data_IF_095927158699
#
_entry.id   IF_095927158699
#
_cell.length_a   1.000
_cell.length_b   1.000
_cell.length_c   1.000
_cell.angle_alpha   90.00
_cell.angle_beta   90.00
_cell.angle_gamma   90.00
#
_symmetry.space_group_name_H-M   'P 1'
#
loop_
_entity.id
_entity.type
_entity.pdbx_description
1 polymer ?
#
# COMPACT_ATOMS: atom_id res chain seq x y z
N UNK A 1 2.49 -12.79 17.77
CA UNK A 1 2.54 -12.54 16.18
C UNK A 1 3.12 -11.49 16.10
N UNK A 2 4.19 -11.40 14.75
CA UNK A 2 4.75 -10.10 13.91
C UNK A 2 3.56 -8.86 13.56
N UNK A 3 4.39 -7.56 14.14
CA UNK A 3 3.34 -7.01 13.65
C UNK A 3 4.46 -6.18 12.30
N UNK A 4 3.98 -5.34 11.41
CA UNK A 4 4.35 -5.00 10.29
C UNK A 4 3.63 -3.53 9.40
N UNK A 5 3.87 -2.55 9.45
CA UNK A 5 3.63 -1.55 8.82
C UNK A 5 3.52 -1.31 6.97
N UNK A 6 2.50 -2.01 6.03
CA UNK A 6 2.84 -1.47 4.63
C UNK A 6 2.92 -0.15 4.57
N UNK A 7 3.37 1.09 3.98
CA UNK A 7 3.37 2.10 3.33
C UNK A 7 3.95 2.38 2.10
N UNK A 8 3.25 3.29 1.21
CA UNK A 8 3.49 3.93 0.04
C UNK A 8 4.62 4.69 -0.29
N UNK A 9 5.44 4.61 -1.34
CA UNK A 9 6.19 6.11 -1.02
C UNK A 9 5.19 6.84 -2.51
N UNK A 10 5.97 8.31 -2.45
CA UNK A 10 5.23 9.25 -3.99
C UNK A 10 5.34 8.37 -5.28
N UNK A 11 5.85 7.50 -5.77
CA UNK A 11 5.84 6.69 -6.86
C UNK A 11 4.47 5.83 -6.73
N UNK A 12 4.14 5.38 -5.64
CA UNK A 12 3.12 4.78 -5.17
C UNK A 12 3.72 2.84 -5.32
N UNK A 13 5.14 3.10 -5.26
CA UNK A 13 5.85 1.79 -4.57
C UNK A 13 5.39 1.57 -3.25
N UNK A 14 4.79 0.70 -2.74
CA UNK A 14 4.64 -0.27 -1.72
C UNK A 14 5.52 -1.10 -1.24
N UNK A 15 6.58 -0.37 0.17
CA UNK A 15 6.99 -1.82 1.25
C UNK A 15 7.01 -1.85 2.64
N UNK A 16 7.36 -2.63 2.86
CA UNK A 16 6.77 -3.20 4.37
C UNK A 16 7.97 -2.81 5.46
N UNK A 17 7.63 -2.69 6.55
CA UNK A 17 8.48 -2.38 7.45
C UNK A 17 7.47 -2.30 9.36
N UNK A 18 8.71 -2.56 10.03
CA UNK A 18 8.20 -2.59 11.66
C UNK A 18 8.08 -0.86 11.87
N UNK A 19 9.08 -0.15 10.87
CA UNK A 19 8.42 1.34 11.19
C UNK A 19 7.91 2.30 9.55
N UNK A 20 7.43 3.11 9.17
CA UNK A 20 7.24 3.89 8.04
C UNK A 20 8.62 4.96 8.01
N UNK A 21 9.19 4.76 7.10
CA UNK A 21 10.60 5.72 6.78
C UNK A 21 9.73 6.90 6.48
N UNK A 22 11.09 8.45 6.65
CA UNK A 22 10.28 9.62 6.81
C UNK A 22 10.04 9.61 5.47
N UNK A 23 8.86 10.38 4.72
CA UNK A 23 8.46 10.59 3.09
C UNK A 23 7.42 9.77 2.71
N UNK A 24 7.34 7.92 3.37
CA UNK A 24 6.73 7.12 3.27
C UNK A 24 5.12 7.61 4.03
N UNK A 25 4.12 7.32 3.34
CA UNK A 25 3.05 6.83 4.14
C UNK A 25 1.97 6.00 4.18
N UNK A 26 1.46 5.51 5.57
CA UNK A 26 1.31 4.09 5.95
C UNK A 26 0.29 4.23 5.46
N UNK A 27 -0.07 2.99 4.93
CA UNK A 27 -1.56 2.31 4.73
C UNK A 27 -2.06 1.33 5.81
N UNK A 28 -1.08 0.63 6.06
CA UNK A 28 -1.71 -0.31 7.16
C UNK A 28 -0.70 -0.78 7.96
N UNK A 29 -1.05 -1.34 9.48
CA UNK A 29 -0.03 -1.76 10.13
C UNK A 29 -0.90 -2.66 10.92
N UNK A 30 -0.25 -4.13 10.89
CA UNK A 30 -1.21 -5.18 11.72
C UNK A 30 -0.20 -6.66 12.06
N UNK A 31 -1.19 -7.71 11.91
CA UNK A 31 0.12 -8.57 11.67
C UNK A 31 0.48 -9.10 10.52
N UNK A 32 1.61 -9.53 10.46
CA UNK A 32 2.69 -9.36 9.30
C UNK A 32 1.73 -10.33 7.83
N UNK A 33 1.78 -11.36 8.82
CA UNK A 33 1.14 -12.51 7.79
C UNK A 33 -0.40 -11.84 6.80
N UNK A 34 -1.29 -11.44 7.51
CA UNK A 34 -2.84 -10.62 7.02
C UNK A 34 -2.36 -9.72 6.50
N UNK A 35 -1.43 -8.95 6.89
CA UNK A 35 -1.02 -7.31 5.83
C UNK A 35 -0.46 -7.81 4.46
N UNK A 36 0.45 -8.37 4.58
CA UNK A 36 1.60 -8.79 3.26
C UNK A 36 0.32 -9.58 2.22
N UNK A 37 -0.24 -10.50 2.70
CA UNK A 37 -1.49 -11.52 1.71
C UNK A 37 -2.61 -10.25 1.24
N UNK A 38 -2.88 -9.39 2.43
CA UNK A 38 -4.03 -8.25 1.54
C UNK A 38 -3.54 -7.34 0.78
N UNK A 39 -2.16 -7.15 0.92
CA UNK A 39 -1.43 -6.09 -0.13
C UNK A 39 -1.36 -6.42 -1.40
N UNK A 40 -0.63 -8.06 -1.34
CA UNK A 40 -0.22 -8.70 -2.51
C UNK A 40 -1.39 -8.98 -3.25
N UNK A 41 -2.86 -8.92 -2.56
CA UNK A 41 -4.09 -9.09 -3.68
C UNK A 41 -4.66 -8.34 -3.77
N UNK A 42 -4.21 -7.27 -3.82
CA UNK A 42 -5.00 -5.87 -3.66
C UNK A 42 -4.36 -4.70 -4.40
N UNK A 43 -2.87 -4.88 -4.16
CA UNK A 43 -1.85 -3.83 -5.03
C UNK A 43 -2.04 -4.33 -6.55
N UNK A 44 -1.63 -3.07 -7.30
CA UNK A 44 -1.15 -3.14 -8.73
C UNK A 44 0.41 -4.04 -8.82
N UNK A 45 0.28 -5.13 -9.57
CA UNK A 45 2.00 -5.38 -9.46
C UNK A 45 2.26 -4.58 -11.04
N UNK A 46 3.33 -5.04 -10.94
CA UNK A 46 4.33 -4.51 -12.05
C UNK A 46 4.53 -5.91 -12.88
N UNK A 47 4.56 -5.63 -14.12
CA UNK A 47 4.62 -6.17 -15.24
C UNK A 47 6.16 -6.90 -15.27
N UNK A 48 7.18 -5.65 -15.26
CA UNK A 48 8.42 -5.87 -15.32
C UNK A 48 9.07 -6.81 -14.24
N UNK A 49 8.85 -6.64 -12.87
CA UNK A 49 9.48 -6.33 -11.47
C UNK A 49 8.35 -7.43 -10.32
N UNK A 50 8.85 -7.70 -9.63
CA UNK A 50 7.66 -8.03 -7.91
C UNK A 50 7.67 -6.53 -7.34
N UNK A 51 7.75 -5.84 -7.94
CA UNK A 51 7.20 -4.11 -7.27
C UNK A 51 5.40 -4.30 -7.38
N UNK A 52 5.07 -3.98 -5.79
CA UNK A 52 3.84 -4.05 -5.59
C UNK A 52 3.49 -2.53 -5.73
N UNK A 53 2.32 -1.77 -6.51
CA UNK A 53 2.37 -0.58 -6.20
C UNK A 53 1.31 0.17 -6.14
N UNK A 54 0.31 0.75 -5.81
CA UNK A 54 -0.58 1.40 -5.05
C UNK A 54 -1.55 1.87 -6.25
N UNK A 55 -2.86 0.89 -7.11
CA UNK A 55 -3.42 0.97 -7.66
C UNK A 55 -3.89 2.82 -8.08
N UNK A 56 -3.72 3.34 -9.24
CA UNK A 56 -4.39 4.57 -9.75
C UNK A 56 -3.41 5.47 -9.94
N UNK A 57 -2.26 5.40 -8.98
CA UNK A 57 -0.75 6.34 -8.63
C UNK A 57 0.38 6.01 -10.21
N UNK A 58 0.82 5.15 -10.36
CA UNK A 58 1.68 5.05 -11.84
C UNK A 58 0.87 5.52 -13.12
N UNK A 59 -0.86 4.97 -13.28
CA UNK A 59 -1.00 6.01 -13.90
C UNK A 59 -1.91 7.14 -13.75
N UNK A 60 -1.62 8.05 -12.56
CA UNK A 60 -1.84 9.52 -12.39
C UNK A 60 -1.46 10.28 -13.29
N UNK A 61 -1.80 11.32 -13.97
CA UNK A 61 -1.28 12.46 -14.81
C UNK A 61 -0.73 13.13 -14.29
N UNK A 62 -1.36 13.42 -13.18
CA UNK A 62 -0.80 14.61 -11.98
C UNK A 62 -0.86 13.98 -10.20
N UNK A 63 0.26 14.58 -9.12
CA UNK A 63 0.41 14.78 -7.96
C UNK A 63 -1.01 14.24 -7.25
N UNK A 64 -2.27 15.34 -7.75
CA UNK A 64 -2.91 15.44 -6.67
C UNK A 64 -4.24 13.85 -7.05
N UNK A 65 -4.01 13.26 -8.26
CA UNK A 65 -4.56 12.29 -8.46
C UNK A 65 -4.16 11.07 -8.28
N UNK A 66 -3.03 10.65 -8.01
CA UNK A 66 -2.17 10.05 -7.45
C UNK A 66 -2.63 9.98 -5.95
N UNK A 67 -2.42 11.13 -4.95
CA UNK A 67 -3.00 11.18 -3.59
C UNK A 67 -4.23 10.48 -3.55
N UNK A 68 -5.31 10.65 -4.10
CA UNK A 68 -7.03 10.73 -4.57
C UNK A 68 -7.23 9.32 -4.73
N UNK A 69 -5.62 8.53 -5.27
CA UNK A 69 -5.68 6.84 -5.24
C UNK A 69 -4.86 6.21 -4.00
N UNK A 70 -4.01 6.58 -3.50
CA UNK A 70 -3.98 6.21 -2.35
C UNK A 70 -4.56 6.02 -0.85
N UNK A 71 -5.44 7.41 -0.89
CA UNK A 71 -6.45 7.71 -0.17
C UNK A 71 -7.24 6.54 -0.26
N UNK A 72 -8.06 6.24 -1.71
CA UNK A 72 -8.75 5.23 -1.60
C UNK A 72 -8.54 3.52 -1.39
N UNK A 73 -7.14 3.46 -2.16
CA UNK A 73 -6.67 2.15 -1.60
C UNK A 73 -6.57 2.01 -0.28
N UNK A 74 -5.94 2.78 0.76
CA UNK A 74 -5.93 2.98 2.20
C UNK A 74 -7.03 2.52 2.69
N UNK A 75 -8.39 3.44 2.40
CA UNK A 75 -9.62 3.34 3.06
C UNK A 75 -10.24 1.83 2.47
N UNK A 76 -9.75 0.89 1.38
CA UNK A 76 -9.98 -0.23 0.93
C UNK A 76 -9.56 -1.26 1.94
N UNK A 77 -8.13 -1.28 1.92
CA UNK A 77 -7.30 -1.95 2.31
C UNK A 77 -8.04 -1.78 3.89
N UNK A 78 -7.89 -0.87 5.06
CA UNK A 78 -8.51 -1.11 6.00
C UNK A 78 -9.84 -1.68 6.46
N UNK A 79 -10.75 -1.22 5.59
CA UNK A 79 -12.05 -2.01 5.90
C UNK A 79 -12.26 -3.34 5.40
N UNK A 80 -10.97 -4.10 4.50
CA UNK A 80 -11.06 -5.82 4.37
C UNK A 80 -10.46 -6.26 5.00
N UNK A 81 -9.41 -5.58 6.07
CA UNK A 81 -8.58 -5.90 6.99
C UNK A 81 -8.93 -5.97 8.29
N UNK A 82 -10.09 -4.89 8.35
CA UNK A 82 -11.36 -5.44 9.72
C UNK A 82 -12.29 -6.00 9.49
N UNK A 83 -12.56 -6.83 8.35
CA UNK A 83 -13.66 -7.87 8.35
C UNK A 83 -13.26 -9.02 8.36
N UNK A 84 -12.02 -9.39 7.98
CA UNK A 84 -11.17 -10.78 8.26
C UNK A 84 -10.50 -10.97 9.88
#
# INVERSE_FOLDING_TARGET
MAKITAYAWASGLIEFGTVTPDGALPILSGEETRVRGLIEDMARHSRNSDQLLVPGIPEAPRQHEGLDALIKFTDLIQRQYSKN
#
